data_IF_912943311167
#
_entry.id   IF_912943311167
#
_cell.length_a   1.000
_cell.length_b   1.000
_cell.length_c   1.000
_cell.angle_alpha   90.00
_cell.angle_beta   90.00
_cell.angle_gamma   90.00
#
_symmetry.space_group_name_H-M   'P 1'
#
loop_
_entity.id
_entity.type
_entity.pdbx_description
1 polymer ?
#
# COMPACT_ATOMS: atom_id res chain seq x y z
N UNK A 1 18.54 14.80 -21.28
CA UNK A 1 18.22 16.21 -21.21
C UNK A 1 16.74 16.09 -20.10
N UNK A 2 16.23 16.26 -19.18
CA UNK A 2 15.03 16.25 -18.07
C UNK A 2 14.57 17.70 -18.07
N UNK A 3 13.21 17.46 -19.13
CA UNK A 3 12.47 18.68 -19.39
C UNK A 3 11.36 18.55 -18.05
N UNK A 4 12.07 19.91 -17.07
CA UNK A 4 11.27 19.80 -16.18
C UNK A 4 10.50 21.31 -15.84
N UNK A 5 9.94 21.16 -16.73
CA UNK A 5 9.09 22.40 -17.57
C UNK A 5 7.95 22.31 -16.69
N UNK A 6 7.70 21.62 -15.82
CA UNK A 6 6.46 22.11 -14.82
C UNK A 6 7.03 23.41 -13.27
N UNK A 7 8.08 23.30 -13.35
CA UNK A 7 8.32 23.85 -12.11
C UNK A 7 9.59 25.10 -12.59
N UNK A 8 9.51 26.23 -12.73
CA UNK A 8 10.32 27.14 -12.72
C UNK A 8 11.29 27.33 -11.20
N UNK A 9 12.09 26.99 -11.67
CA UNK A 9 13.57 27.37 -10.16
C UNK A 9 13.43 28.56 -9.74
N UNK A 10 13.01 28.45 -8.55
CA UNK A 10 12.56 29.64 -7.44
C UNK A 10 13.49 30.94 -7.18
N UNK A 11 13.36 31.82 -7.80
CA UNK A 11 13.93 32.93 -8.27
C UNK A 11 14.81 33.51 -6.72
N UNK A 12 15.79 34.17 -6.57
CA UNK A 12 16.40 34.71 -5.38
C UNK A 12 15.67 34.47 -4.25
N UNK A 13 14.95 35.76 -4.13
CA UNK A 13 14.00 36.02 -3.21
C UNK A 13 12.88 34.63 -3.24
N UNK A 14 12.29 34.01 -3.47
CA UNK A 14 11.81 32.81 -2.88
C UNK A 14 12.61 31.81 -2.06
N UNK A 15 13.91 31.70 -2.73
CA UNK A 15 14.98 30.69 -1.79
C UNK A 15 15.37 31.40 -0.52
N UNK A 16 15.18 33.06 -0.14
CA UNK A 16 15.16 33.47 0.85
C UNK A 16 13.93 33.45 1.72
N UNK A 17 12.75 33.37 0.98
CA UNK A 17 11.61 33.03 1.76
C UNK A 17 10.97 31.70 1.86
N UNK A 18 11.33 30.93 1.02
CA UNK A 18 11.69 29.43 1.36
C UNK A 18 12.65 28.92 2.64
N UNK A 19 13.57 29.50 2.96
CA UNK A 19 14.69 29.50 3.69
C UNK A 19 14.33 29.67 5.13
N UNK A 20 13.82 31.09 4.88
CA UNK A 20 13.00 31.53 6.35
C UNK A 20 11.45 30.78 6.68
N UNK A 21 10.84 30.57 5.91
CA UNK A 21 9.92 29.87 6.16
C UNK A 21 10.24 27.93 7.02
N UNK A 22 11.20 27.60 6.29
CA UNK A 22 11.64 26.38 6.80
C UNK A 22 12.49 26.59 8.21
N UNK A 23 12.91 27.56 8.55
CA UNK A 23 14.08 27.84 9.40
C UNK A 23 12.61 28.12 11.10
N UNK A 24 11.62 29.02 10.29
CA UNK A 24 10.58 29.12 11.05
C UNK A 24 9.75 28.00 11.73
N UNK A 25 9.25 27.37 10.72
CA UNK A 25 9.08 26.38 11.37
C UNK A 25 9.59 25.41 11.70
N UNK A 26 10.81 24.82 11.64
CA UNK A 26 11.69 23.93 12.37
C UNK A 26 11.76 24.54 13.65
N UNK A 27 11.72 25.91 13.98
CA UNK A 27 11.80 26.08 15.07
C UNK A 27 10.40 26.05 16.20
N UNK A 28 8.78 26.26 15.46
CA UNK A 28 8.15 26.02 15.53
C UNK A 28 7.97 24.93 16.19
N UNK A 29 8.66 23.03 15.06
CA UNK A 29 8.13 22.23 15.26
C UNK A 29 9.53 21.77 16.70
N UNK A 30 10.36 22.35 17.01
CA UNK A 30 11.03 21.93 17.54
C UNK A 30 10.70 22.45 19.51
N UNK A 31 9.61 23.61 19.25
CA UNK A 31 9.05 24.51 20.43
C UNK A 31 7.89 23.73 20.93
N UNK A 32 6.87 23.04 19.99
CA UNK A 32 5.72 22.26 20.01
C UNK A 32 6.62 20.79 20.69
N UNK A 33 7.80 19.97 20.20
CA UNK A 33 8.36 19.16 20.42
C UNK A 33 8.34 19.25 22.23
N UNK A 34 9.41 20.36 22.26
CA UNK A 34 9.82 20.54 23.87
C UNK A 34 8.39 20.67 24.52
N UNK A 35 7.23 21.38 24.40
CA UNK A 35 6.12 21.76 24.90
C UNK A 35 5.51 19.92 25.42
N UNK A 36 5.55 19.51 24.28
CA UNK A 36 4.83 18.17 24.48
C UNK A 36 5.67 17.09 25.51
N UNK A 37 7.00 17.47 25.15
CA UNK A 37 8.54 16.60 26.60
C UNK A 37 7.66 17.55 28.01
N UNK A 38 7.36 18.62 28.41
CA UNK A 38 7.32 19.14 29.22
C UNK A 38 6.11 18.71 29.83
N UNK A 39 4.94 18.26 29.16
CA UNK A 39 4.03 17.74 29.61
C UNK A 39 3.99 17.45 29.83
N UNK A 40 4.55 15.66 29.22
CA UNK A 40 4.98 14.10 30.12
C UNK A 40 5.73 14.05 30.71
N UNK A 41 6.83 15.22 30.61
CA UNK A 41 7.29 15.12 32.35
C UNK A 41 6.82 15.94 33.39
N UNK A 42 6.09 16.65 33.47
CA UNK A 42 5.37 17.30 34.49
C UNK A 42 3.63 15.99 34.93
N UNK A 43 3.56 15.29 33.97
CA UNK A 43 2.58 13.87 34.24
C UNK A 43 3.46 13.04 34.66
N UNK A 44 4.64 12.85 34.92
CA UNK A 44 5.75 11.90 35.32
C UNK A 44 5.49 10.26 34.09
N UNK A 45 5.63 11.10 33.07
CA UNK A 45 5.57 9.62 31.81
C UNK A 45 6.76 9.32 31.63
N UNK A 46 8.26 9.95 32.22
CA UNK A 46 9.35 9.75 31.94
C UNK A 46 9.95 8.83 32.99
N UNK A 47 9.15 8.53 33.94
CA UNK A 47 9.21 8.02 35.19
C UNK A 47 10.13 6.46 34.93
N UNK A 48 11.20 6.27 35.60
CA UNK A 48 11.60 4.69 35.23
C UNK A 48 10.62 3.65 35.26
N UNK A 49 9.92 3.15 36.14
CA UNK A 49 9.43 2.38 37.06
C UNK A 49 8.11 2.29 35.21
N UNK A 50 7.38 3.11 35.31
CA UNK A 50 6.38 2.66 34.04
C UNK A 50 7.65 2.10 32.47
N UNK A 51 9.15 2.30 32.26
CA UNK A 51 9.76 1.70 31.24
C UNK A 51 10.19 0.50 31.87
N UNK A 52 10.35 0.08 33.02
CA UNK A 52 10.71 -1.00 33.94
C UNK A 52 9.76 -2.37 33.25
N UNK A 53 8.79 -2.14 32.78
CA UNK A 53 7.77 -3.74 32.40
C UNK A 53 8.38 -3.87 30.68
N UNK A 54 9.22 -3.55 29.91
CA UNK A 54 10.02 -3.29 28.53
C UNK A 54 10.97 -4.13 28.57
N UNK A 55 11.96 -4.28 29.67
CA UNK A 55 13.05 -5.03 30.28
C UNK A 55 12.70 -6.48 30.55
N UNK A 56 11.64 -6.49 31.39
CA UNK A 56 11.20 -7.95 31.49
C UNK A 56 10.66 -8.92 30.58
N UNK A 57 11.19 -9.86 30.42
CA UNK A 57 10.94 -11.25 29.54
C UNK A 57 9.54 -11.26 29.48
N UNK A 58 8.80 -11.45 30.36
CA UNK A 58 7.47 -11.73 30.89
C UNK A 58 6.31 -10.86 29.70
N UNK A 59 6.39 -9.95 30.03
CA UNK A 59 6.09 -8.39 28.91
C UNK A 59 6.47 -8.80 27.59
N UNK A 60 7.30 -9.01 27.15
CA UNK A 60 7.38 -9.81 25.20
C UNK A 60 6.97 -10.88 25.00
N UNK A 61 6.62 -12.01 26.42
CA UNK A 61 5.99 -12.90 25.92
C UNK A 61 4.87 -13.64 26.08
N UNK A 62 4.12 -12.65 26.92
CA UNK A 62 2.72 -12.37 27.18
C UNK A 62 1.84 -11.74 26.46
N UNK A 63 2.22 -10.36 26.32
CA UNK A 63 2.01 -9.00 25.80
C UNK A 63 2.27 -8.55 23.72
N UNK A 64 3.47 -8.29 23.80
CA UNK A 64 3.92 -7.83 22.87
C UNK A 64 4.18 -9.00 21.63
N UNK A 65 4.78 -10.37 21.96
CA UNK A 65 5.00 -11.47 20.82
C UNK A 65 3.84 -11.85 20.13
N UNK A 66 2.86 -12.30 21.40
CA UNK A 66 1.41 -12.49 20.97
C UNK A 66 0.67 -11.87 20.16
N UNK A 67 0.87 -10.35 21.25
CA UNK A 67 0.15 -9.53 19.96
C UNK A 67 0.29 -9.30 18.40
N UNK A 68 2.05 -9.20 18.60
CA UNK A 68 2.33 -9.25 17.71
C UNK A 68 2.13 -10.42 16.14
N UNK A 69 2.43 -11.34 16.71
CA UNK A 69 1.40 -12.52 16.35
C UNK A 69 0.19 -13.03 15.58
N UNK A 70 -0.38 -12.12 16.30
CA UNK A 70 -1.81 -12.09 16.01
C UNK A 70 -1.84 -10.86 14.55
N UNK A 71 -0.85 -9.79 14.55
CA UNK A 71 -1.28 -8.68 13.81
C UNK A 71 -0.65 -9.34 12.27
N UNK A 72 0.25 -9.78 12.44
CA UNK A 72 1.14 -11.41 11.52
C UNK A 72 0.29 -11.87 10.98
N UNK A 73 -0.63 -12.59 11.46
CA UNK A 73 -1.49 -13.47 11.15
C UNK A 73 -2.42 -12.88 10.13
N UNK A 74 -3.16 -12.17 10.88
CA UNK A 74 -4.48 -11.31 9.78
C UNK A 74 -4.25 -10.63 9.33
N UNK A 75 -2.82 -9.76 9.04
CA UNK A 75 -2.11 -9.38 7.89
C UNK A 75 -2.08 -10.56 6.76
N UNK A 76 -1.33 -11.49 6.66
CA UNK A 76 -1.05 -12.49 5.85
C UNK A 76 -2.28 -13.25 5.33
N UNK A 77 -3.25 -13.93 6.36
CA UNK A 77 -4.41 -14.23 6.00
C UNK A 77 -5.66 -13.55 5.34
N UNK A 78 -5.19 -11.70 5.59
CA UNK A 78 -6.09 -10.86 5.35
C UNK A 78 -5.81 -10.67 3.15
N UNK A 79 -4.15 -10.69 3.41
CA UNK A 79 -3.23 -10.22 2.27
C UNK A 79 -3.96 -11.27 0.95
N UNK A 80 -3.77 -12.72 1.54
CA UNK A 80 -4.26 -13.93 0.87
C UNK A 80 -5.37 -13.82 -0.01
N UNK A 81 -6.33 -13.94 1.06
CA UNK A 81 -8.14 -13.43 0.79
C UNK A 81 -8.31 -12.27 0.03
N UNK A 82 -7.45 -11.08 0.17
CA UNK A 82 -7.69 -9.50 -0.50
C UNK A 82 -7.20 -10.24 -1.83
N UNK A 83 -6.00 -10.92 -1.83
CA UNK A 83 -5.58 -11.19 -3.59
C UNK A 83 -6.83 -12.04 -4.27
N UNK A 84 -7.17 -13.35 -3.55
CA UNK A 84 -8.05 -14.14 -4.32
C UNK A 84 -9.41 -12.97 -4.66
N UNK A 85 -9.81 -12.48 -3.81
CA UNK A 85 -11.04 -11.47 -4.06
C UNK A 85 -10.73 -10.45 -4.80
N UNK A 86 -9.29 -9.61 -5.21
CA UNK A 86 -9.28 -8.79 -6.10
C UNK A 86 -8.91 -9.43 -7.74
N UNK A 87 -8.29 -10.62 -7.77
CA UNK A 87 -8.41 -10.75 -8.86
C UNK A 87 -9.76 -12.13 -9.73
N UNK A 88 -10.74 -12.48 -8.52
CA UNK A 88 -12.02 -12.88 -9.44
C UNK A 88 -12.78 -11.54 -9.28
N UNK A 89 -12.48 -10.56 -9.00
CA UNK A 89 -13.67 -9.42 -9.45
C UNK A 89 -12.85 -8.43 -10.28
N UNK A 90 -11.61 -8.58 -10.34
CA UNK A 90 -10.69 -8.05 -11.28
C UNK A 90 -10.90 -8.91 -12.90
N UNK A 91 -11.09 -9.80 -13.13
CA UNK A 91 -11.48 -10.93 -14.25
C UNK A 91 -13.02 -10.51 -14.94
N UNK A 92 -13.92 -10.15 -13.43
CA UNK A 92 -15.71 -9.98 -13.40
C UNK A 92 -15.42 -8.57 -14.20
N UNK A 93 -14.62 -7.87 -13.73
CA UNK A 93 -14.69 -6.63 -14.02
C UNK A 93 -14.26 -6.29 -15.75
N UNK A 94 -13.35 -7.26 -16.51
CA UNK A 94 -12.82 -7.05 -17.05
C UNK A 94 -13.49 -8.08 -18.49
N UNK A 95 -14.87 -8.72 -17.87
CA UNK A 95 -15.38 -9.60 -18.65
C UNK A 95 -16.17 -8.18 -19.78
N UNK A 96 -16.91 -8.82 -21.03
CA UNK A 96 -17.04 -8.61 -21.74
C UNK A 96 -18.97 -7.92 -21.84
N UNK A 97 -19.57 -9.44 -21.03
CA UNK A 97 -20.63 -9.19 -20.83
C UNK A 97 -21.07 -8.38 -19.39
N UNK A 98 -22.09 -7.48 -19.86
CA UNK A 98 -22.59 -6.47 -19.22
C UNK A 98 -23.16 -6.94 -17.80
N UNK A 99 -24.20 -7.99 -17.76
CA UNK A 99 -24.28 -8.84 -16.59
C UNK A 99 -23.45 -9.45 -15.93
N UNK A 100 -22.14 -9.34 -16.40
CA UNK A 100 -21.50 -10.11 -15.53
C UNK A 100 -20.44 -8.95 -14.79
N UNK A 101 -19.81 -8.00 -15.85
CA UNK A 101 -19.16 -6.73 -15.62
C UNK A 101 -19.57 -5.87 -14.68
N UNK A 102 -21.06 -5.50 -14.42
CA UNK A 102 -22.06 -4.27 -13.61
C UNK A 102 -21.79 -4.77 -12.06
N UNK A 103 -22.79 -5.96 -12.27
CA UNK A 103 -22.51 -6.59 -10.65
C UNK A 103 -21.09 -6.49 -10.00
N UNK A 104 -19.94 -6.61 -10.69
CA UNK A 104 -18.59 -6.75 -10.15
C UNK A 104 -18.34 -5.76 -9.98
N UNK A 105 -18.66 -4.72 -10.62
CA UNK A 105 -18.21 -3.16 -10.64
C UNK A 105 -18.57 -2.65 -9.32
N UNK A 106 -20.57 -2.40 -9.39
CA UNK A 106 -20.96 -2.08 -8.10
C UNK A 106 -20.33 -2.82 -6.89
N UNK A 107 -20.41 -4.14 -6.68
CA UNK A 107 -19.56 -4.89 -5.50
C UNK A 107 -18.28 -4.21 -4.80
N UNK A 108 -17.54 -3.64 -6.19
CA UNK A 108 -16.16 -3.63 -5.80
C UNK A 108 -16.19 -1.73 -5.48
N UNK A 109 -16.70 -0.78 -6.27
CA UNK A 109 -17.25 0.11 -5.60
C UNK A 109 -17.69 0.25 -5.00
N UNK A 110 -18.73 -0.45 -4.25
CA UNK A 110 -19.30 0.04 -2.36
C UNK A 110 -18.45 -0.46 -1.91
N UNK A 111 -17.63 -1.70 -1.58
CA UNK A 111 -16.10 -2.30 -0.41
C UNK A 111 -15.66 -1.31 -0.70
N UNK A 112 -15.18 -0.78 -1.67
CA UNK A 112 -13.92 0.60 -1.45
C UNK A 112 -14.47 1.79 -1.20
N UNK A 113 -15.85 2.37 -1.55
CA UNK A 113 -16.97 3.41 -0.51
C UNK A 113 -16.95 3.32 1.00
N UNK A 114 -17.32 2.36 1.45
CA UNK A 114 -17.61 1.95 2.53
C UNK A 114 -16.26 1.79 3.83
N UNK A 115 -16.51 3.09 4.74
CA UNK A 115 -14.76 2.67 5.63
C UNK A 115 -14.91 1.60 6.40
N UNK A 116 -13.55 1.17 6.03
CA UNK A 116 -12.99 -0.15 6.66
C UNK A 116 -13.30 -0.15 8.35
N UNK A 117 -13.13 0.68 8.90
CA UNK A 117 -13.83 0.20 10.15
C UNK A 117 -14.64 0.11 10.40
N UNK A 118 -15.92 0.91 9.61
CA UNK A 118 -17.63 0.56 9.79
C UNK A 118 -17.51 -1.11 9.34
N UNK A 119 -16.89 -1.47 8.48
CA UNK A 119 -16.71 -3.03 7.91
C UNK A 119 -16.84 -3.98 8.87
N UNK A 120 -15.30 -3.47 9.78
CA UNK A 120 -15.25 -4.52 11.26
C UNK A 120 -16.60 -4.29 11.63
N UNK A 121 -16.94 -3.82 12.04
CA UNK A 121 -17.64 -3.28 13.33
C UNK A 121 -19.00 -3.92 12.75
N UNK A 122 -19.51 -3.38 11.61
CA UNK A 122 -20.85 -4.07 10.93
C UNK A 122 -20.88 -5.46 11.45
N UNK A 123 -19.54 -6.02 11.07
CA UNK A 123 -18.99 -8.04 10.41
C UNK A 123 -19.17 -7.94 11.79
N UNK A 124 -18.74 -7.86 13.27
CA UNK A 124 -18.31 -8.01 14.05
C UNK A 124 -19.67 -7.96 15.21
N UNK A 125 -20.50 -7.12 14.74
CA UNK A 125 -21.86 -6.90 15.69
C UNK A 125 -23.22 -6.98 14.92
N UNK A 126 -23.10 -6.68 13.88
CA UNK A 126 -24.20 -6.86 12.85
C UNK A 126 -24.43 -8.38 12.08
N UNK A 127 -23.77 -9.35 11.85
CA UNK A 127 -23.25 -10.78 10.77
C UNK A 127 -24.12 -11.24 12.55
N UNK A 128 -23.89 -11.18 13.88
CA UNK A 128 -24.49 -12.31 14.65
C UNK A 128 -25.97 -12.25 14.91
N UNK A 129 -26.83 -11.15 14.63
CA UNK A 129 -28.04 -11.57 14.72
C UNK A 129 -28.30 -12.10 13.32
N UNK A 130 -27.91 -12.31 12.21
CA UNK A 130 -28.24 -13.10 10.87
C UNK A 130 -27.61 -14.57 10.71
N UNK A 131 -26.83 -15.04 11.77
CA UNK A 131 -26.18 -16.34 12.04
C UNK A 131 -26.25 -16.49 13.01
N UNK A 132 -27.39 -15.89 14.00
CA UNK A 132 -28.15 -16.49 15.21
C UNK A 132 -26.45 -17.07 15.90
N UNK A 133 -25.37 -16.61 16.18
CA UNK A 133 -23.98 -16.98 16.92
C UNK A 133 -22.60 -15.95 16.97
N UNK A 134 -22.14 -15.87 17.78
CA UNK A 134 -20.83 -14.69 17.75
C UNK A 134 -19.81 -14.89 16.33
N UNK A 135 -19.26 -14.05 16.03
CA UNK A 135 -18.11 -14.15 15.03
C UNK A 135 -16.95 -13.30 16.13
N UNK A 136 -15.68 -14.30 15.88
CA UNK A 136 -14.43 -14.03 16.47
C UNK A 136 -14.09 -13.34 15.84
N UNK A 137 -13.53 -11.81 16.79
CA UNK A 137 -12.80 -11.07 16.47
C UNK A 137 -11.84 -11.17 14.93
N UNK A 138 -10.92 -11.86 15.20
CA UNK A 138 -10.08 -12.67 14.34
C UNK A 138 -11.06 -12.28 13.12
N UNK A 139 -12.06 -13.14 12.47
CA UNK A 139 -12.67 -13.34 11.63
C UNK A 139 -13.40 -11.83 11.20
N UNK A 140 -13.98 -11.19 11.77
CA UNK A 140 -13.93 -9.71 11.56
C UNK A 140 -13.40 -9.09 11.11
N UNK A 141 -12.40 -8.80 11.34
CA UNK A 141 -10.81 -8.13 10.85
C UNK A 141 -10.67 -8.60 9.60
N UNK A 142 -10.42 -10.00 9.77
CA UNK A 142 -9.58 -10.57 8.34
C UNK A 142 -10.57 -10.77 7.02
N UNK A 143 -12.17 -10.39 7.72
CA UNK A 143 -13.05 -10.31 6.41
C UNK A 143 -13.27 -8.83 5.69
N UNK A 144 -13.14 -8.04 6.72
CA UNK A 144 -13.48 -6.73 6.72
C UNK A 144 -12.05 -6.08 6.08
N UNK A 145 -10.46 -6.49 5.97
CA UNK A 145 -9.53 -6.29 5.85
C UNK A 145 -10.11 -6.82 3.66
N UNK A 146 -10.33 -8.30 3.49
CA UNK A 146 -10.50 -9.00 2.76
C UNK A 146 -11.13 -7.86 1.38
N UNK A 147 -12.14 -7.92 1.79
CA UNK A 147 -13.43 -6.84 1.45
C UNK A 147 -13.15 -5.77 0.79
N UNK A 148 -12.71 -4.72 1.84
CA UNK A 148 -11.87 -3.44 1.61
C UNK A 148 -10.62 -3.44 0.25
N UNK A 149 -9.87 -3.98 0.69
CA UNK A 149 -8.38 -4.55 0.49
C UNK A 149 -8.48 -5.09 -0.69
N UNK A 150 -8.70 -5.81 -0.86
CA UNK A 150 -9.95 -6.96 -2.03
C UNK A 150 -10.03 -6.03 -3.61
N UNK A 151 -11.09 -5.26 -2.81
CA UNK A 151 -12.01 -3.72 -3.83
C UNK A 151 -10.69 -3.12 -4.03
N UNK A 152 -9.79 -2.56 -3.43
CA UNK A 152 -8.64 -1.83 -4.23
C UNK A 152 -8.34 -2.09 -4.85
N UNK A 153 -7.83 -3.79 -4.81
CA UNK A 153 -6.84 -5.00 -5.62
C UNK A 153 -7.45 -4.86 -6.50
N UNK A 154 -8.79 -5.64 -6.55
CA UNK A 154 -9.46 -5.57 -7.93
C UNK A 154 -9.61 -4.63 -8.83
N UNK A 155 -9.68 -3.17 -8.37
CA UNK A 155 -9.57 -1.97 -9.30
C UNK A 155 -7.95 -2.04 -9.71
N UNK A 156 -6.65 -1.89 -8.78
CA UNK A 156 -5.55 -2.09 -9.00
C UNK A 156 -5.39 -3.12 -10.54
N UNK A 157 -5.14 -4.23 -10.66
CA UNK A 157 -5.65 -5.10 -11.47
C UNK A 157 -6.34 -4.88 -12.58
N UNK A 158 -7.30 -4.42 -12.30
CA UNK A 158 -7.91 -4.38 -13.78
C UNK A 158 -7.18 -2.95 -14.31
N UNK A 159 -7.06 -1.58 -13.67
CA UNK A 159 -6.07 -0.50 -14.16
C UNK A 159 -4.81 -1.19 -14.52
N UNK A 160 -4.08 -2.25 -14.14
CA UNK A 160 -2.69 -2.69 -14.49
C UNK A 160 -2.85 -3.54 -15.88
N UNK A 161 -3.96 -4.30 -16.17
CA UNK A 161 -4.35 -5.01 -17.49
C UNK A 161 -4.25 -3.87 -18.43
N UNK A 162 -5.33 -2.51 -18.29
CA UNK A 162 -5.81 -1.67 -19.14
C UNK A 162 -4.72 -1.20 -19.68
N UNK A 163 -2.90 -0.52 -18.98
CA UNK A 163 -2.17 0.14 -18.82
C UNK A 163 -1.21 -0.52 -20.07
N UNK A 164 -1.42 -1.78 -20.00
CA UNK A 164 -0.44 -2.30 -20.96
C UNK A 164 -1.19 -1.57 -22.48
N UNK A 165 -0.06 -1.26 -23.34
CA UNK A 165 -0.28 -0.77 -24.59
C UNK A 165 -0.85 -1.61 -25.39
N UNK A 166 -1.76 -1.07 -25.68
CA UNK A 166 -3.09 -1.48 -27.26
C UNK A 166 -2.55 -2.63 -28.62
N UNK A 167 -1.01 -1.87 -28.43
CA UNK A 167 -0.53 -2.55 -29.75
C UNK A 167 -0.27 -4.13 -29.76
N UNK A 168 -0.27 -4.43 -28.22
CA UNK A 168 0.21 -5.64 -27.18
C UNK A 168 -1.01 -6.99 -27.92
N UNK A 169 -2.21 -5.98 -27.66
CA UNK A 169 -3.37 -6.60 -27.62
C UNK A 169 -3.76 -6.51 -29.34
N UNK A 170 -3.39 -5.41 -30.02
CA UNK A 170 -3.80 -5.71 -31.43
C UNK A 170 -2.99 -6.44 -32.32
N UNK A 171 -1.48 -6.33 -31.93
CA UNK A 171 -1.00 -8.08 -32.72
C UNK A 171 -1.13 -8.94 -32.39
N UNK A 172 -1.58 -9.55 -30.95
CA UNK A 172 -1.85 -10.49 -31.17
C UNK A 172 -3.10 -11.16 -31.70
N UNK A 173 -4.34 -10.26 -31.74
CA UNK A 173 -5.48 -10.62 -32.42
C UNK A 173 -5.23 -10.99 -33.97
N UNK A 174 -4.25 -9.87 -34.72
CA UNK A 174 -3.92 -9.61 -35.92
C UNK A 174 -3.13 -11.50 -36.19
N UNK A 175 -2.79 -12.34 -35.60
CA UNK A 175 -2.26 -13.37 -35.74
C UNK A 175 -3.27 -14.14 -35.70
N UNK A 176 -4.44 -14.39 -35.39
CA UNK A 176 -5.57 -15.02 -34.71
C UNK A 176 -5.79 -15.31 -33.27
N UNK A 177 -5.04 -14.66 -32.76
CA UNK A 177 -4.82 -15.04 -30.82
C UNK A 177 -6.58 -14.94 -30.46
N UNK A 178 -7.08 -15.86 -29.33
CA UNK A 178 -8.30 -15.90 -29.09
C UNK A 178 -8.30 -14.52 -27.80
N UNK A 179 -9.18 -13.66 -27.32
CA UNK A 179 -8.86 -13.34 -26.30
C UNK A 179 -8.45 -13.67 -24.57
N UNK A 180 -8.92 -15.02 -24.69
CA UNK A 180 -8.67 -15.59 -23.24
C UNK A 180 -6.98 -16.22 -23.44
N UNK A 181 -6.38 -16.71 -24.59
CA UNK A 181 -5.15 -16.55 -24.84
C UNK A 181 -4.02 -15.28 -24.70
N UNK A 182 -4.60 -14.02 -25.58
CA UNK A 182 -3.91 -12.60 -25.31
C UNK A 182 -4.35 -12.71 -23.77
N UNK A 183 -5.46 -12.69 -22.84
CA UNK A 183 -4.87 -12.01 -21.54
C UNK A 183 -4.14 -12.72 -20.94
N UNK A 184 -4.46 -14.43 -20.88
CA UNK A 184 -3.40 -15.07 -20.54
C UNK A 184 -1.64 -14.92 -21.00
N UNK A 185 -1.62 -14.97 -22.21
CA UNK A 185 0.31 -14.71 -22.39
C UNK A 185 0.53 -13.53 -22.85
N UNK A 186 -0.01 -12.70 -22.56
CA UNK A 186 0.35 -11.14 -23.25
C UNK A 186 0.23 -10.02 -22.13
N UNK A 187 -1.21 -10.01 -21.64
CA UNK A 187 -1.78 -8.97 -21.06
C UNK A 187 -1.26 -9.35 -19.36
N UNK A 188 -1.98 -10.46 -18.56
CA UNK A 188 -1.62 -10.76 -17.17
C UNK A 188 0.38 -10.82 -17.05
N UNK A 189 0.89 -11.43 -17.72
CA UNK A 189 2.52 -11.69 -17.67
C UNK A 189 2.76 -9.86 -17.78
N UNK A 190 2.43 -8.94 -18.42
CA UNK A 190 2.92 -7.50 -18.18
C UNK A 190 2.75 -7.23 -17.19
N UNK A 191 1.18 -6.97 -17.26
CA UNK A 191 0.39 -6.49 -16.02
C UNK A 191 0.91 -6.73 -14.73
N UNK A 192 1.57 -8.25 -14.33
CA UNK A 192 1.75 -8.84 -12.87
C UNK A 192 2.87 -7.98 -12.67
N UNK A 193 3.91 -7.86 -14.25
CA UNK A 193 5.20 -6.97 -13.69
C UNK A 193 4.95 -5.53 -12.81
N UNK A 194 4.73 -4.98 -13.61
CA UNK A 194 4.27 -3.78 -13.20
C UNK A 194 3.25 -3.35 -12.20
N UNK A 195 2.36 -4.76 -11.96
CA UNK A 195 1.69 -4.28 -10.29
C UNK A 195 1.98 -4.42 -9.55
N UNK A 196 3.34 -5.47 -9.11
CA UNK A 196 3.82 -6.05 -8.02
C UNK A 196 4.58 -4.81 -6.88
N UNK A 197 4.68 -3.55 -7.44
CA UNK A 197 5.05 -2.55 -6.47
C UNK A 197 3.78 -2.23 -5.93
N UNK A 198 2.85 -1.98 -6.31
CA UNK A 198 1.38 -1.74 -5.65
C UNK A 198 0.50 -3.25 -5.04
N UNK A 199 1.17 -4.20 -5.22
CA UNK A 199 0.58 -5.52 -4.37
C UNK A 199 1.28 -4.65 -2.81
N UNK A 200 2.86 -4.94 -3.01
CA UNK A 200 3.70 -4.79 -2.01
C UNK A 200 2.97 -3.41 -1.07
N UNK A 201 2.78 -2.47 -1.34
CA UNK A 201 2.20 -1.24 -0.98
C UNK A 201 1.32 -1.84 -0.68
N UNK A 202 0.37 -2.74 -1.09
CA UNK A 202 -1.15 -2.52 -0.35
C UNK A 202 -1.05 -3.70 0.78
N UNK A 203 -0.03 -4.66 1.18
CA UNK A 203 0.48 -4.90 1.75
C UNK A 203 0.89 -5.04 3.43
N UNK A 204 1.28 -3.43 3.13
CA UNK A 204 2.26 -2.51 3.81
C UNK A 204 1.04 -1.64 4.51
N UNK A 205 -0.27 -1.55 3.44
CA UNK A 205 -1.48 -0.66 4.00
C UNK A 205 -2.10 -2.01 5.34
N UNK A 206 -2.31 -2.89 4.34
CA UNK A 206 -3.42 -3.85 5.14
C UNK A 206 -2.34 -4.05 6.86
N UNK A 207 -1.34 -4.17 6.73
CA UNK A 207 -0.69 -4.64 8.12
C UNK A 207 -0.74 -3.55 9.06
N UNK A 208 -1.03 -2.30 8.50
CA UNK A 208 -1.46 -0.98 9.81
C UNK A 208 -2.86 -0.96 9.47
N UNK A 209 -3.65 -1.40 8.98
CA UNK A 209 -5.43 -1.88 9.30
C UNK A 209 -5.48 -2.99 10.15
N UNK A 210 -4.68 -3.50 10.32
CA UNK A 210 -4.73 -4.62 11.41
C UNK A 210 -5.46 -3.88 12.59
N UNK A 211 -4.86 -3.25 13.04
CA UNK A 211 -4.99 -2.14 13.90
C UNK A 211 -5.91 -1.77 14.36
N UNK A 212 -7.00 -1.52 13.47
CA UNK A 212 -8.42 -1.21 13.43
C UNK A 212 -9.64 -2.36 14.40
N UNK A 213 -8.74 -3.60 14.36
CA UNK A 213 -9.14 -4.47 15.38
C UNK A 213 -9.19 -4.32 16.50
N UNK A 214 -8.82 -3.36 17.02
CA UNK A 214 -8.57 -2.77 18.65
C UNK A 214 -10.24 -2.58 18.77
N UNK A 215 -10.89 -2.02 17.81
CA UNK A 215 -11.93 -1.30 18.53
C UNK A 215 -12.97 -2.58 18.80
N UNK A 216 -12.72 -3.94 18.00
CA UNK A 216 -13.64 -5.18 18.45
C UNK A 216 -12.65 -5.84 19.25
N UNK A 217 -11.97 -5.78 20.54
CA UNK A 217 -11.09 -6.00 21.08
C UNK A 217 -10.02 -7.43 20.25
N UNK A 218 -10.02 -7.02 19.25
CA UNK A 218 -9.00 -8.11 18.48
C UNK A 218 -7.59 -7.97 19.20
N UNK A 219 -7.37 -9.48 19.84
CA UNK A 219 -5.97 -9.48 20.85
C UNK A 219 -4.70 -9.28 19.82
N UNK A 220 -4.92 -8.20 18.64
CA UNK A 220 -3.62 -7.82 18.49
C UNK A 220 -2.40 -6.81 18.26
N UNK A 221 -1.42 -6.17 18.20
CA UNK A 221 -0.44 -5.80 19.07
C UNK A 221 -0.67 -4.55 19.86
N UNK A 222 -1.45 -3.65 18.99
CA UNK A 222 -2.31 -2.54 19.53
C UNK A 222 -2.69 -2.80 20.81
N UNK A 223 -3.67 -3.77 20.95
CA UNK A 223 -4.79 -4.16 21.52
C UNK A 223 -3.75 -4.63 23.09
N UNK A 224 -2.93 -5.63 22.62
CA UNK A 224 -2.32 -6.44 23.87
C UNK A 224 -1.06 -5.60 24.39
N UNK A 225 -0.37 -4.70 23.79
CA UNK A 225 0.88 -3.96 23.75
C UNK A 225 0.60 -2.51 23.86
N UNK A 226 -1.10 -2.17 24.08
CA UNK A 226 -1.13 -0.79 24.88
C UNK A 226 -2.18 -0.94 25.60
N UNK A 227 -3.12 -1.77 25.39
CA UNK A 227 -4.32 -1.67 26.00
C UNK A 227 -3.95 -2.73 27.41
N UNK A 228 -3.91 -3.84 27.10
CA UNK A 228 -3.69 -4.53 27.71
C UNK A 228 -2.60 -4.39 29.14
N UNK A 229 -1.57 -3.95 28.60
CA UNK A 229 -0.01 -3.93 29.07
C UNK A 229 -0.83 -2.47 29.97
N UNK A 230 -0.88 -1.66 29.70
CA UNK A 230 -1.41 -0.31 30.29
C UNK A 230 -2.21 -1.13 31.34
N UNK A 231 -3.23 -1.72 31.38
CA UNK A 231 -4.39 -2.39 32.47
C UNK A 231 -3.62 -2.58 33.59
N UNK A 232 -2.76 -3.10 33.08
CA UNK A 232 -1.72 -4.08 34.20
C UNK A 232 -0.86 -3.46 34.52
N UNK A 233 0.03 -2.00 33.92
CA UNK A 233 1.43 -1.56 34.47
C UNK A 233 0.86 0.44 34.79
N UNK A 234 0.08 0.74 34.13
CA UNK A 234 -0.51 1.90 34.53
C UNK A 234 0.65 3.01 33.41
N UNK A 235 1.08 2.30 32.36
CA UNK A 235 2.39 2.88 31.30
C UNK A 235 1.80 3.23 30.08
N UNK A 236 0.41 3.93 30.02
CA UNK A 236 -0.15 4.26 28.38
C UNK A 236 0.83 4.74 27.49
N UNK A 237 2.00 5.46 28.16
CA UNK A 237 2.15 6.61 27.16
C UNK A 237 3.47 5.60 26.57
N UNK A 238 3.89 4.62 27.57
CA UNK A 238 5.48 3.88 27.52
C UNK A 238 4.97 2.73 26.46
N UNK A 239 3.61 2.10 26.58
CA UNK A 239 3.29 1.11 25.92
C UNK A 239 3.05 1.56 24.53
N UNK A 240 2.33 2.80 24.27
CA UNK A 240 2.00 3.34 23.13
C UNK A 240 3.87 3.52 22.16
N UNK A 241 4.57 4.11 22.57
CA UNK A 241 5.73 4.67 22.17
C UNK A 241 6.82 3.25 21.50
N UNK A 242 6.09 2.02 22.53
CA UNK A 242 7.64 1.13 21.57
C UNK A 242 6.29 0.06 21.46
N UNK A 243 5.10 0.39 20.99
CA UNK A 243 4.21 -0.10 20.22
C UNK A 243 4.22 0.45 18.57
N UNK A 244 4.13 1.51 19.13
CA UNK A 244 4.84 2.50 17.38
C UNK A 244 6.30 2.28 17.11
N UNK A 245 6.91 2.24 17.70
CA UNK A 245 8.16 1.76 17.16
C UNK A 245 8.25 0.64 16.59
N UNK A 246 7.44 -0.31 17.33
CA UNK A 246 7.35 -1.86 16.83
C UNK A 246 6.83 -1.86 15.46
N UNK A 247 5.87 -1.02 15.15
CA UNK A 247 5.27 -0.82 13.88
C UNK A 247 5.71 -0.29 13.12
N UNK A 248 6.39 0.85 13.09
CA UNK A 248 7.45 1.49 12.85
C UNK A 248 8.32 0.53 11.61
N UNK A 249 9.32 -0.07 12.76
CA UNK A 249 10.01 -1.21 12.17
C UNK A 249 9.77 -1.96 10.88
N UNK A 250 8.44 -2.59 11.68
CA UNK A 250 7.98 -3.76 10.62
C UNK A 250 7.71 -3.34 9.41
N UNK A 251 6.63 -1.69 9.42
CA UNK A 251 6.58 -1.37 7.81
C UNK A 251 7.37 -0.84 7.31
N UNK A 252 8.90 -0.34 8.05
CA UNK A 252 9.82 0.22 7.02
C UNK A 252 10.77 -0.94 6.24
N UNK A 253 10.42 -2.85 7.24
CA UNK A 253 11.10 -3.71 6.57
C UNK A 253 10.43 -4.00 5.88
N UNK A 254 9.32 -3.86 5.41
CA UNK A 254 8.16 -4.63 4.97
C UNK A 254 8.30 -3.48 3.22
N UNK A 255 8.49 -2.26 3.92
CA UNK A 255 8.78 -1.57 2.60
C UNK A 255 10.02 -1.62 2.23
N UNK A 256 10.96 -1.39 2.63
CA UNK A 256 12.46 -1.77 1.89
C UNK A 256 12.55 -3.14 1.23
N UNK A 257 11.54 -4.50 1.79
CA UNK A 257 11.63 -5.75 1.12
C UNK A 257 10.51 -4.71 -0.20
N UNK A 258 9.78 -4.25 -0.07
CA UNK A 258 8.82 -3.78 -1.35
C UNK A 258 9.74 -3.64 -2.65
N UNK A 259 10.92 -2.36 -1.76
CA UNK A 259 11.27 -1.59 -3.18
C UNK A 259 12.55 -2.50 -3.65
N UNK A 260 13.15 -3.68 -2.66
CA UNK A 260 14.06 -4.51 -3.27
C UNK A 260 13.42 -5.45 -4.27
N UNK A 261 11.99 -6.01 -4.08
CA UNK A 261 11.40 -6.88 -4.89
C UNK A 261 10.88 -6.00 -6.08
N UNK A 262 11.05 -5.14 -6.11
CA UNK A 262 10.74 -3.99 -7.48
C UNK A 262 11.97 -3.56 -7.99
N UNK A 263 12.62 -3.44 -7.80
CA UNK A 263 14.45 -2.73 -8.16
C UNK A 263 14.85 -4.39 -8.91
N UNK A 264 14.32 -5.44 -8.12
CA UNK A 264 14.98 -7.10 -8.91
C UNK A 264 14.06 -6.93 -9.82
N UNK A 265 13.01 -6.94 -10.30
CA UNK A 265 11.84 -6.72 -11.47
C UNK A 265 11.92 -6.50 -12.58
N UNK A 266 12.38 -4.95 -12.28
CA UNK A 266 12.83 -4.27 -13.22
C UNK A 266 14.11 -4.22 -14.09
N UNK A 267 15.05 -5.03 -13.60
CA UNK A 267 16.31 -5.28 -13.55
C UNK A 267 16.37 -6.32 -14.73
N UNK A 268 15.20 -7.04 -14.56
CA UNK A 268 14.85 -8.23 -15.54
C UNK A 268 13.99 -8.27 -16.92
N UNK A 269 13.56 -6.81 -16.72
CA UNK A 269 12.88 -6.00 -17.78
C UNK A 269 13.52 -5.19 -18.78
N UNK A 270 14.37 -4.52 -18.66
CA UNK A 270 15.30 -3.95 -19.39
C UNK A 270 16.18 -4.77 -20.32
N UNK A 271 15.27 -4.85 -21.24
CA UNK A 271 15.88 -5.39 -22.74
C UNK A 271 17.45 -4.12 -23.19
N UNK A 272 18.38 -4.63 -23.61
CA UNK A 272 19.81 -4.12 -24.31
C UNK A 272 18.96 -3.24 -24.79
N UNK A 273 19.39 -1.72 -24.80
CA UNK A 273 19.34 -0.39 -25.14
C UNK A 273 19.52 -0.84 -26.57
N UNK A 274 19.08 -1.33 -27.84
CA UNK A 274 19.64 -1.05 -28.73
C UNK A 274 20.55 0.39 -29.35
N UNK A 275 21.44 -0.20 -29.37
CA UNK A 275 23.09 0.98 -29.53
C UNK A 275 21.86 0.99 -30.93
N UNK A 276 21.96 2.46 -30.55
CA UNK A 276 21.22 3.38 -32.28
C UNK A 276 22.71 3.39 -32.89
N UNK A 277 21.85 2.92 -34.22
CA UNK A 277 22.86 2.32 -35.40
C UNK A 277 23.03 4.07 -35.87
N UNK A 278 23.92 4.67 -35.62
CA UNK A 278 23.84 6.49 -36.26
C UNK A 278 23.22 5.97 -37.65
N UNK A 279 22.29 7.26 -37.62
CA UNK A 279 21.45 7.41 -39.43
C UNK A 279 22.97 7.74 -39.92
N UNK A 280 23.15 7.14 -40.75
CA UNK A 280 24.41 7.96 -41.86
C UNK A 280 23.83 8.66 -42.25
N UNK A 281 24.53 10.30 -42.35
CA UNK A 281 24.00 11.05 -43.00
C UNK A 281 23.97 10.91 -44.52
N UNK A 282 22.73 11.12 -45.31
CA UNK A 282 22.53 11.14 -46.74
C UNK A 282 23.41 12.39 -46.87
N UNK A 283 24.77 12.16 -48.24
CA UNK A 283 25.32 13.70 -48.40
C UNK A 283 24.15 14.32 -49.37
N UNK A 284 24.89 15.68 -49.38
CA UNK A 284 23.80 16.47 -49.83
C UNK A 284 24.36 16.39 -51.09
N UNK A 285 23.67 15.63 -51.80
CA UNK A 285 23.44 15.53 -53.68
C UNK A 285 23.78 16.67 -54.55
N UNK A 286 24.59 16.86 -55.12
CA UNK A 286 25.12 17.51 -55.74
C UNK A 286 23.95 18.36 -57.07
N UNK A 287 23.90 19.56 -57.40
CA UNK A 287 23.93 20.09 -58.41
C UNK A 287 22.98 19.91 -59.35
N UNK A 288 22.19 21.15 -60.04
CA UNK A 288 21.00 21.26 -61.40
C UNK A 288 22.13 20.81 -62.53
N UNK A 289 21.39 20.64 -63.09
CA UNK A 289 21.40 20.60 -64.88
C UNK A 289 19.99 21.25 -65.10
N UNK A 290 20.13 22.56 -65.46
CA UNK A 290 18.47 22.66 -66.62
C UNK A 290 18.59 22.46 -67.94
N UNK A 291 17.91 21.56 -68.69
CA UNK A 291 17.76 21.34 -69.63
C UNK A 291 15.71 21.91 -69.97
N UNK A 292 15.92 22.71 -70.73
CA UNK A 292 14.98 23.49 -71.91
C UNK A 292 14.48 22.39 -72.69
N UNK A 293 13.52 21.97 -73.11
CA UNK A 293 12.99 22.23 -74.19
C UNK A 293 11.45 22.11 -73.88
#
# INVERSE_FOLDING_TARGET
MSNTVLYDHPGPRARIRNAVLTVVFGIALLALLWWVYRKFDEAGQWAGPLWKPFTESNTWMNFILPGLGQTLLAAATGMVLSLAFGIIFAVGRLSEHRWISVPAGVVVEFFRAVPLLLMIFFIFFGVPFLIQGPVPAFWAVVVGLTLYNGSVLAEAFRAGIRAVPRGQAEAAYAIGMRKSLVMQHILVPQAARSMLPVIVSQLVVLLKDTALGYIVAFPELLQRGVNDLSANFGNVVAAAMVVATIYVILNSLLTMLANWLDRRSQRRGKAPKEAGTPVSAVPPGGDGTAIAI
#
